data_IF_855525023423
#
_entry.id   IF_855525023423
#
_cell.length_a   1.000
_cell.length_b   1.000
_cell.length_c   1.000
_cell.angle_alpha   90.00
_cell.angle_beta   90.00
_cell.angle_gamma   90.00
#
_symmetry.space_group_name_H-M   'P 1'
#
loop_
_entity.id
_entity.type
_entity.pdbx_description
1 polymer ?
#
# COMPACT_ATOMS: atom_id res chain seq x y z
N UNK A 1 49.61 -21.61 35.92
CA UNK A 1 48.80 -20.68 34.65
C UNK A 1 49.68 -21.55 33.41
N UNK A 2 50.39 -22.59 33.37
CA UNK A 2 50.74 -22.86 31.93
C UNK A 2 49.56 -23.51 31.56
N UNK A 3 49.02 -24.45 32.19
CA UNK A 3 47.75 -25.60 31.63
C UNK A 3 46.67 -24.67 31.53
N UNK A 4 46.24 -23.76 31.93
CA UNK A 4 45.14 -22.57 31.20
C UNK A 4 44.84 -21.98 30.09
N UNK A 5 46.60 -21.48 29.77
CA UNK A 5 47.14 -20.86 28.16
C UNK A 5 46.37 -21.68 27.01
N UNK A 6 47.07 -23.90 27.44
CA UNK A 6 46.62 -24.53 26.49
C UNK A 6 45.50 -24.85 26.19
N UNK A 7 44.83 -24.87 27.21
CA UNK A 7 43.10 -25.14 26.96
C UNK A 7 42.57 -23.83 26.02
N UNK A 8 43.02 -22.98 26.78
CA UNK A 8 42.43 -21.09 25.71
C UNK A 8 42.91 -21.98 24.37
N UNK A 9 44.25 -22.47 24.12
CA UNK A 9 44.42 -22.44 22.31
C UNK A 9 44.47 -23.16 21.39
N UNK A 10 43.79 -24.38 22.14
CA UNK A 10 43.10 -25.86 21.62
C UNK A 10 41.58 -24.88 21.05
N UNK A 11 40.66 -24.38 22.33
CA UNK A 11 39.34 -23.78 21.99
C UNK A 11 39.48 -22.51 20.59
N UNK A 12 40.49 -21.92 20.38
CA UNK A 12 40.41 -21.05 19.51
C UNK A 12 40.61 -21.41 18.40
N UNK A 13 41.91 -22.93 18.01
CA UNK A 13 42.28 -23.83 16.48
C UNK A 13 40.70 -24.18 16.26
N UNK A 14 39.83 -24.84 17.37
CA UNK A 14 38.58 -25.71 16.76
C UNK A 14 37.33 -24.71 16.12
N UNK A 15 37.21 -23.22 16.92
CA UNK A 15 36.69 -22.42 16.13
C UNK A 15 37.23 -21.66 15.13
N UNK A 16 38.49 -21.74 14.95
CA UNK A 16 38.92 -21.08 13.72
C UNK A 16 38.89 -22.03 12.18
N UNK A 17 38.72 -23.28 12.63
CA UNK A 17 39.08 -24.57 11.60
C UNK A 17 37.78 -24.47 11.01
N UNK A 18 36.41 -24.62 11.60
CA UNK A 18 35.67 -25.01 11.23
C UNK A 18 34.45 -23.95 10.43
N UNK A 19 35.17 -22.21 10.19
CA UNK A 19 34.93 -21.58 9.19
C UNK A 19 35.80 -21.50 8.14
N UNK A 20 37.04 -21.69 8.35
CA UNK A 20 38.40 -21.90 7.21
C UNK A 20 37.71 -23.27 5.78
N UNK A 21 37.00 -24.43 6.66
CA UNK A 21 36.72 -25.34 5.97
C UNK A 21 35.69 -24.90 5.18
N UNK A 22 34.05 -24.34 5.62
CA UNK A 22 33.18 -24.12 5.42
C UNK A 22 33.37 -23.06 3.71
N UNK A 23 33.82 -22.25 4.27
CA UNK A 23 34.63 -20.90 3.14
C UNK A 23 35.12 -21.90 1.54
N UNK A 24 35.92 -22.82 2.45
CA UNK A 24 36.66 -23.46 1.40
C UNK A 24 36.02 -24.14 0.16
N UNK A 25 35.25 -25.01 1.24
CA UNK A 25 34.37 -25.86 -0.03
C UNK A 25 33.56 -25.58 -0.05
N UNK A 26 32.75 -24.25 0.08
CA UNK A 26 31.52 -23.44 -0.62
C UNK A 26 31.67 -22.64 -1.60
N UNK A 27 32.74 -22.15 -1.96
CA UNK A 27 33.38 -20.81 -2.90
C UNK A 27 34.38 -21.84 -4.32
N UNK A 28 34.62 -22.89 -3.66
CA UNK A 28 35.97 -23.68 -4.61
C UNK A 28 35.05 -24.31 -5.72
N UNK A 29 34.17 -24.77 -6.08
CA UNK A 29 33.50 -25.69 -6.77
C UNK A 29 32.58 -24.38 -8.26
N UNK A 30 33.26 -24.07 -8.84
CA UNK A 30 32.53 -23.41 -9.85
C UNK A 30 32.52 -24.63 -10.93
N UNK A 31 31.22 -24.79 -11.62
CA UNK A 31 30.81 -25.39 -12.40
C UNK A 31 31.59 -25.88 -13.70
N UNK A 32 32.01 -27.19 -13.55
CA UNK A 32 33.07 -27.48 -15.03
C UNK A 32 32.66 -28.92 -15.26
N UNK A 33 31.89 -28.39 -16.59
CA UNK A 33 31.49 -29.74 -17.35
C UNK A 33 32.77 -30.29 -17.48
N UNK A 34 32.53 -31.92 -17.73
CA UNK A 34 33.32 -32.57 -18.39
C UNK A 34 32.85 -33.98 -18.70
N UNK A 35 32.38 -34.22 -20.54
CA UNK A 35 31.59 -35.12 -20.66
C UNK A 35 32.85 -36.75 -20.96
N UNK A 36 32.14 -37.93 -20.72
CA UNK A 36 32.71 -39.04 -20.91
C UNK A 36 31.40 -40.19 -20.80
N UNK A 37 31.27 -40.77 -22.14
CA UNK A 37 30.11 -42.06 -22.52
C UNK A 37 30.33 -42.92 -21.13
N UNK A 38 29.91 -43.87 -21.46
CA UNK A 38 28.49 -44.21 -21.49
C UNK A 38 27.36 -45.54 -20.23
N UNK A 39 26.05 -45.65 -19.83
CA UNK A 39 25.41 -46.24 -21.12
C UNK A 39 23.78 -45.68 -20.86
N UNK A 40 23.24 -45.55 -22.19
CA UNK A 40 21.98 -45.50 -22.03
C UNK A 40 20.96 -45.82 -20.91
N UNK A 41 20.29 -45.13 -20.05
CA UNK A 41 18.92 -45.91 -19.21
C UNK A 41 17.85 -45.10 -19.96
N UNK A 42 17.12 -45.13 -21.28
CA UNK A 42 16.30 -44.57 -21.43
C UNK A 42 15.07 -44.59 -19.78
N UNK A 43 15.36 -43.65 -19.08
CA UNK A 43 14.37 -43.10 -18.23
C UNK A 43 13.75 -42.17 -19.18
N UNK A 44 12.48 -42.01 -19.06
CA UNK A 44 11.20 -41.42 -19.43
C UNK A 44 11.68 -40.34 -19.12
N UNK A 45 12.01 -39.52 -19.82
CA UNK A 45 11.56 -37.83 -18.94
C UNK A 45 10.35 -37.31 -18.93
N UNK A 46 9.56 -37.77 -18.29
CA UNK A 46 8.51 -36.71 -18.25
C UNK A 46 8.97 -35.87 -17.39
N UNK A 47 9.68 -34.70 -17.90
CA UNK A 47 9.47 -33.48 -17.55
C UNK A 47 8.25 -33.29 -17.48
N UNK A 48 8.11 -33.24 -15.93
CA UNK A 48 6.83 -32.13 -15.19
C UNK A 48 7.40 -30.50 -15.87
N UNK A 49 7.09 -30.18 -16.79
CA UNK A 49 6.63 -28.47 -16.67
C UNK A 49 6.98 -27.92 -15.28
N UNK A 50 7.81 -27.80 -14.36
CA UNK A 50 6.98 -26.62 -13.20
C UNK A 50 6.59 -25.62 -13.92
N UNK A 51 5.25 -25.89 -14.40
CA UNK A 51 4.51 -24.23 -14.83
C UNK A 51 4.75 -23.46 -13.71
N UNK A 52 5.70 -22.40 -13.85
CA UNK A 52 5.18 -21.19 -12.96
C UNK A 52 3.83 -21.00 -12.38
N UNK A 53 3.88 -20.63 -11.21
CA UNK A 53 2.69 -20.36 -10.50
C UNK A 53 1.92 -19.66 -11.18
N UNK A 54 0.73 -20.03 -11.63
CA UNK A 54 -0.22 -19.50 -11.91
C UNK A 54 -0.80 -18.27 -10.93
N UNK A 55 -0.65 -16.66 -11.37
CA UNK A 55 -1.28 -15.57 -10.51
C UNK A 55 -2.85 -16.03 -9.86
N UNK A 56 -2.51 -15.95 -8.48
CA UNK A 56 -4.19 -15.60 -7.66
C UNK A 56 -4.76 -15.14 -8.63
N UNK A 57 -5.73 -15.42 -9.07
CA UNK A 57 -7.23 -14.75 -9.48
C UNK A 57 -7.68 -13.82 -8.82
N UNK A 58 -7.84 -12.68 -9.18
CA UNK A 58 -8.78 -11.63 -8.44
C UNK A 58 -9.29 -10.86 -9.25
N UNK A 59 -11.01 -9.93 -9.14
CA UNK A 59 -11.42 -8.84 -9.27
C UNK A 59 -11.56 -7.67 -8.63
N UNK A 60 -11.00 -6.71 -9.72
CA UNK A 60 -11.05 -5.24 -9.17
C UNK A 60 -12.55 -4.67 -8.11
N UNK A 61 -12.87 -3.85 -7.42
CA UNK A 61 -13.85 -3.31 -6.85
C UNK A 61 -13.21 -1.95 -6.43
N UNK A 62 -14.48 -0.71 -6.94
CA UNK A 62 -14.18 0.10 -6.06
C UNK A 62 -14.96 0.34 -4.52
N UNK A 63 -13.73 1.10 -3.68
CA UNK A 63 -14.11 1.68 -2.10
C UNK A 63 -15.52 2.61 -2.64
N UNK A 64 -16.42 2.43 -2.19
CA UNK A 64 -17.73 3.37 -2.48
C UNK A 64 -18.54 3.85 -1.13
N UNK A 65 -17.51 4.11 0.24
CA UNK A 65 -17.65 4.74 1.38
C UNK A 65 -16.41 4.86 1.92
N UNK A 66 -15.69 6.34 2.26
CA UNK A 66 -14.77 7.09 3.23
C UNK A 66 -14.34 5.95 4.34
N UNK A 67 -12.94 6.22 4.42
CA UNK A 67 -12.38 5.70 5.42
C UNK A 67 -13.14 4.12 6.16
N UNK A 68 -13.31 3.02 5.17
CA UNK A 68 -13.82 2.05 5.32
C UNK A 68 -12.26 1.02 6.52
N UNK A 69 -12.95 0.54 7.27
CA UNK A 69 -12.39 -0.32 8.22
C UNK A 69 -11.40 -1.36 7.37
N UNK A 70 -10.54 -1.74 7.64
CA UNK A 70 -9.59 -3.34 6.96
C UNK A 70 -9.93 -4.22 8.04
N UNK A 71 -10.02 -5.25 8.16
CA UNK A 71 -10.07 -6.08 9.39
C UNK A 71 -8.66 -7.30 9.23
N UNK A 72 -8.06 -7.60 10.47
CA UNK A 72 -7.83 -8.78 10.27
C UNK A 72 -8.36 -10.21 10.39
N UNK A 73 -9.73 -10.31 10.31
CA UNK A 73 -10.80 -11.67 9.91
C UNK A 73 -11.87 -11.14 9.52
N UNK A 74 -12.84 -11.57 8.98
CA UNK A 74 -14.20 -11.35 8.31
C UNK A 74 -15.01 -11.33 9.97
N UNK A 75 -14.87 -10.04 10.70
CA UNK A 75 -16.05 -9.79 11.77
C UNK A 75 -15.52 -8.51 12.30
N UNK A 76 -16.30 -7.80 12.69
CA UNK A 76 -16.26 -6.56 12.98
C UNK A 76 -15.62 -6.94 14.81
N UNK A 77 -15.43 -7.69 15.56
CA UNK A 77 -14.66 -8.09 16.77
C UNK A 77 -13.20 -8.12 16.29
N UNK A 78 -12.63 -8.39 15.02
CA UNK A 78 -11.59 -8.48 14.97
C UNK A 78 -10.77 -7.01 14.41
N UNK A 79 -9.50 -7.12 15.09
CA UNK A 79 -8.13 -5.81 14.71
C UNK A 79 -8.44 -5.25 13.54
N UNK A 80 -8.56 -3.59 13.98
CA UNK A 80 -9.01 -3.13 12.98
C UNK A 80 -7.02 -2.75 12.38
N UNK A 81 -6.70 -3.45 11.18
CA UNK A 81 -5.36 -3.57 10.30
C UNK A 81 -5.15 -2.18 8.92
N UNK A 82 -6.07 -1.33 8.67
CA UNK A 82 -5.79 -0.23 8.12
C UNK A 82 -7.75 0.47 7.50
N UNK A 83 -7.50 0.99 6.88
CA UNK A 83 -8.62 1.78 6.09
C UNK A 83 -8.44 2.13 5.08
N UNK A 84 -9.28 2.22 4.02
CA UNK A 84 -9.34 2.50 2.62
C UNK A 84 -9.59 3.72 2.09
N UNK A 85 -9.36 4.28 0.91
CA UNK A 85 -9.95 5.21 0.68
C UNK A 85 -11.38 5.37 -0.26
N UNK A 86 -11.59 6.44 -0.10
CA UNK A 86 -13.15 6.61 -1.35
C UNK A 86 -13.02 6.38 -2.83
N UNK A 87 -13.14 5.61 -3.24
CA UNK A 87 -13.17 5.05 -4.84
C UNK A 87 -11.72 4.24 -4.90
N UNK A 88 -11.11 4.38 -3.91
CA UNK A 88 -9.71 3.02 -4.15
C UNK A 88 -9.91 1.77 -4.47
N UNK A 89 -9.57 1.25 -6.01
CA UNK A 89 -9.75 0.09 -6.32
C UNK A 89 -8.64 -0.69 -5.46
N UNK A 90 -9.80 -2.15 -5.37
CA UNK A 90 -8.90 -2.80 -4.26
C UNK A 90 -9.39 -4.13 -4.78
N UNK A 91 -8.31 -5.24 -4.99
CA UNK A 91 -8.35 -6.57 -5.90
C UNK A 91 -8.67 -7.08 -4.59
N UNK A 92 -9.99 -8.12 -5.10
CA UNK A 92 -10.46 -8.78 -4.13
C UNK A 92 -10.53 -10.26 -5.01
N UNK A 93 -9.73 -10.98 -3.33
CA UNK A 93 -8.69 -12.39 -4.56
C UNK A 93 -10.03 -13.15 -3.44
N UNK A 94 -10.68 -13.56 -2.49
CA UNK A 94 -12.01 -14.30 -1.89
C UNK A 94 -12.88 -13.29 -1.28
N UNK A 95 -14.25 -14.14 -1.69
CA UNK A 95 -16.11 -13.64 -0.97
C UNK A 95 -16.30 -14.70 -0.05
N UNK A 96 -16.39 -14.13 1.38
CA UNK A 96 -16.95 -15.05 2.36
C UNK A 96 -18.18 -14.11 2.96
N UNK A 97 -19.77 -14.92 2.24
CA UNK A 97 -21.07 -14.16 2.76
C UNK A 97 -20.56 -12.80 2.54
N UNK A 98 -20.62 -12.22 3.47
CA UNK A 98 -20.59 -10.45 3.46
C UNK A 98 -18.76 -9.48 3.69
N UNK A 99 -18.12 -10.43 3.52
CA UNK A 99 -16.84 -10.07 3.63
C UNK A 99 -16.27 -9.83 2.21
N UNK A 100 -15.02 -9.40 1.66
CA UNK A 100 -13.88 -9.48 1.11
C UNK A 100 -12.95 -9.69 1.37
N UNK A 101 -11.78 -10.14 0.74
CA UNK A 101 -10.74 -10.58 1.20
C UNK A 101 -9.98 -9.82 0.29
N UNK A 102 -8.97 -8.82 0.28
CA UNK A 102 -8.09 -7.94 -0.33
C UNK A 102 -6.58 -8.10 -0.49
N UNK A 103 -6.63 -8.94 0.38
CA UNK A 103 -4.79 -9.41 0.38
C UNK A 103 -4.85 -11.11 -0.16
N UNK A 104 -4.05 -11.55 -1.11
CA UNK A 104 -3.25 -12.32 -1.86
C UNK A 104 -3.56 -13.52 -1.12
N UNK A 105 -3.12 -13.51 0.71
CA UNK A 105 -2.27 -14.46 1.25
C UNK A 105 -3.22 -14.82 2.34
N UNK A 106 -2.76 -15.59 3.13
CA UNK A 106 -3.50 -15.99 4.72
C UNK A 106 -2.41 -15.88 5.81
N UNK A 107 -2.53 -15.54 6.65
CA UNK A 107 -1.02 -15.97 7.41
C UNK A 107 -1.70 -17.62 8.27
N UNK A 108 -0.90 -18.67 7.92
CA UNK A 108 -1.65 -19.75 8.01
C UNK A 108 -1.65 -20.26 10.08
N UNK A 109 -0.76 -19.67 10.63
CA UNK A 109 -0.65 -19.58 11.62
C UNK A 109 -1.76 -18.80 13.12
N UNK A 110 -2.06 -17.82 11.97
CA UNK A 110 -3.15 -16.74 13.08
C UNK A 110 -4.37 -16.58 12.38
N UNK A 111 -4.32 -17.49 11.14
CA UNK A 111 -6.10 -17.12 10.37
C UNK A 111 -6.02 -15.92 9.96
N UNK A 112 -4.82 -14.79 10.19
CA UNK A 112 -5.10 -13.51 9.77
C UNK A 112 -4.78 -13.04 8.23
N UNK A 113 -6.05 -12.06 7.57
CA UNK A 113 -5.66 -11.43 6.40
C UNK A 113 -6.20 -10.11 6.63
N UNK A 114 -6.53 -9.55 4.94
CA UNK A 114 -7.28 -8.03 5.45
C UNK A 114 -8.53 -8.43 4.71
N UNK A 115 -9.47 -8.03 5.22
CA UNK A 115 -10.91 -8.00 5.06
C UNK A 115 -11.68 -6.57 5.15
N UNK A 116 -13.01 -6.43 3.93
CA UNK A 116 -13.10 -5.08 3.89
C UNK A 116 -14.49 -5.91 4.09
N UNK A 117 -15.96 -5.38 4.37
CA UNK A 117 -17.09 -5.37 4.77
C UNK A 117 -17.88 -5.02 3.39
N UNK A 118 -18.51 -6.21 2.69
CA UNK A 118 -19.09 -6.26 0.96
C UNK A 118 -19.68 -4.77 0.74
N UNK A 119 -20.42 -4.47 1.49
CA UNK A 119 -21.72 -3.34 1.34
C UNK A 119 -20.96 -1.63 1.19
N UNK A 120 -19.76 -2.01 0.71
CA UNK A 120 -18.48 -0.33 1.08
C UNK A 120 -17.83 -0.46 -0.49
N UNK A 121 -18.01 -1.89 -1.03
CA UNK A 121 -17.75 -2.49 -2.60
C UNK A 121 -18.36 -2.39 -3.77
N UNK A 122 -17.90 -2.19 -5.05
CA UNK A 122 -19.02 -1.26 -5.63
C UNK A 122 -17.87 -2.20 -6.99
N UNK A 123 -18.88 -2.86 -8.11
CA UNK A 123 -17.96 -3.62 -9.26
C UNK A 123 -17.57 -2.30 -10.46
N UNK A 124 -19.16 -1.58 -10.39
CA UNK A 124 -19.02 -0.21 -10.80
C UNK A 124 -18.41 1.18 -10.37
N UNK A 125 -17.50 1.78 -10.66
CA UNK A 125 -17.19 3.17 -10.15
C UNK A 125 -18.07 3.99 -10.07
N UNK A 126 -18.23 4.55 -8.47
CA UNK A 126 -19.14 5.02 -8.07
C UNK A 126 -18.93 6.56 -8.02
N UNK A 127 -19.49 7.78 -8.43
CA UNK A 127 -18.85 8.99 -9.05
C UNK A 127 -18.40 8.96 -9.87
N UNK A 128 -18.53 8.40 -10.78
CA UNK A 128 -18.63 8.54 -12.76
C UNK A 128 -20.06 9.79 -12.99
N UNK A 129 -20.96 9.75 -12.00
CA UNK A 129 -21.86 10.90 -12.14
C UNK A 129 -20.95 12.26 -12.33
N UNK A 130 -21.09 13.42 -12.13
CA UNK A 130 -20.87 14.53 -12.39
C UNK A 130 -21.72 15.16 -11.00
N UNK A 131 -22.80 14.96 -11.14
CA UNK A 131 -23.51 14.98 -9.37
C UNK A 131 -23.24 14.16 -8.15
N UNK A 132 -22.58 13.05 -8.07
CA UNK A 132 -21.85 12.27 -6.79
C UNK A 132 -20.67 13.09 -6.85
N UNK A 133 -19.93 13.01 -7.76
CA UNK A 133 -18.74 13.96 -7.54
C UNK A 133 -18.38 15.05 -6.83
N UNK A 134 -19.48 15.97 -7.36
CA UNK A 134 -19.74 17.16 -6.88
C UNK A 134 -20.05 16.88 -5.24
N UNK A 135 -21.26 15.83 -4.97
CA UNK A 135 -21.63 15.91 -3.49
C UNK A 135 -20.46 15.12 -2.58
N UNK A 136 -19.76 14.45 -2.82
CA UNK A 136 -18.92 13.49 -2.17
C UNK A 136 -17.79 14.66 -1.85
N UNK A 137 -17.23 15.35 -2.65
CA UNK A 137 -16.59 16.77 -2.75
C UNK A 137 -16.96 17.68 -2.11
N UNK A 138 -17.87 17.92 -1.70
CA UNK A 138 -18.53 19.01 -1.44
C UNK A 138 -18.58 18.51 0.14
N UNK A 139 -19.07 17.15 0.74
CA UNK A 139 -18.44 16.72 1.91
C UNK A 139 -17.44 16.93 2.74
N UNK A 140 -15.98 16.45 1.83
CA UNK A 140 -14.63 16.67 1.90
C UNK A 140 -14.36 17.83 2.48
N UNK A 141 -14.70 19.65 2.05
CA UNK A 141 -14.36 20.59 2.27
C UNK A 141 -15.45 20.95 2.95
N UNK A 142 -16.63 20.73 3.24
CA UNK A 142 -17.63 21.63 4.33
C UNK A 142 -16.73 22.90 4.84
N UNK A 143 -16.20 22.21 5.63
CA UNK A 143 -15.82 23.23 6.55
C UNK A 143 -14.37 24.35 6.30
N UNK A 144 -13.96 24.61 4.67
CA UNK A 144 -13.44 25.64 4.09
C UNK A 144 -14.14 27.45 4.18
N UNK A 145 -13.07 28.01 4.60
CA UNK A 145 -13.55 29.04 4.62
C UNK A 145 -13.98 30.23 3.34
N UNK A 146 -15.08 30.75 3.48
CA UNK A 146 -15.60 31.78 2.44
C UNK A 146 -16.43 30.39 1.57
N UNK A 147 -16.60 29.06 1.69
CA UNK A 147 -16.84 27.94 1.33
C UNK A 147 -18.25 28.37 -0.02
N UNK A 148 -19.28 29.11 1.22
CA UNK A 148 -20.34 29.42 0.24
C UNK A 148 -20.83 30.56 -0.80
N UNK A 149 -19.75 31.30 -0.77
CA UNK A 149 -19.81 32.55 -1.89
C UNK A 149 -18.54 31.90 -3.05
N UNK A 150 -18.23 30.56 -2.68
CA UNK A 150 -17.32 30.50 -3.77
C UNK A 150 -17.52 28.66 -3.74
N UNK A 151 -18.55 28.19 -3.57
CA UNK A 151 -18.54 26.48 -3.39
C UNK A 151 -17.93 25.79 -5.21
N UNK A 152 -18.91 26.56 -5.98
CA UNK A 152 -18.94 25.88 -7.16
C UNK A 152 -16.98 25.37 -7.57
N UNK A 153 -16.05 26.41 -7.02
CA UNK A 153 -14.63 27.26 -7.58
C UNK A 153 -13.99 25.97 -6.64
N UNK A 154 -13.93 25.97 -5.24
CA UNK A 154 -13.53 25.08 -4.33
C UNK A 154 -13.83 23.65 -4.84
N UNK A 155 -14.94 23.40 -5.28
CA UNK A 155 -15.25 21.84 -5.51
C UNK A 155 -14.22 21.69 -7.01
N UNK A 156 -14.34 22.14 -7.91
CA UNK A 156 -13.45 22.12 -8.79
C UNK A 156 -11.80 22.16 -8.71
N UNK A 157 -11.44 23.10 -8.37
CA UNK A 157 -10.17 23.11 -7.34
C UNK A 157 -9.28 21.48 -6.56
N UNK A 158 -10.51 21.50 -5.77
CA UNK A 158 -10.18 20.37 -4.84
C UNK A 158 -10.54 19.16 -5.96
N UNK A 159 -11.28 18.76 -6.99
CA UNK A 159 -11.34 17.34 -7.52
C UNK A 159 -10.11 17.72 -8.39
N UNK A 160 -9.58 18.48 -8.98
CA UNK A 160 -8.01 18.45 -9.70
C UNK A 160 -7.13 17.85 -8.55
N UNK A 161 -6.89 18.47 -7.04
CA UNK A 161 -5.89 18.26 -6.55
C UNK A 161 -6.24 16.76 -6.22
N UNK A 162 -7.17 16.46 -6.01
CA UNK A 162 -7.43 14.65 -5.73
C UNK A 162 -7.40 13.90 -7.14
N UNK A 163 -7.44 14.26 -8.48
CA UNK A 163 -7.41 13.62 -9.39
C UNK A 163 -6.15 13.96 -10.08
N UNK A 164 -4.95 14.95 -9.85
CA UNK A 164 -3.57 14.92 -9.31
C UNK A 164 -3.11 14.14 -8.47
N UNK A 165 -3.67 13.44 -7.61
CA UNK A 165 -2.91 13.08 -6.29
C UNK A 165 -1.99 13.54 -5.52
N UNK A 166 -2.25 15.38 -6.00
CA UNK A 166 -1.28 16.12 -4.62
C UNK A 166 -1.73 16.26 -3.44
N UNK A 167 -2.95 15.80 -3.99
CA UNK A 167 -3.78 15.72 -2.08
C UNK A 167 -4.54 14.19 -1.94
N UNK A 168 -4.92 13.63 -1.08
CA UNK A 168 -6.03 12.36 -1.10
C UNK A 168 -7.15 13.10 -0.58
N UNK A 169 -8.12 12.07 0.19
CA UNK A 169 -9.41 12.23 0.85
C UNK A 169 -9.17 12.78 2.46
N UNK A 170 -8.34 11.57 2.61
CA UNK A 170 -7.50 11.39 4.19
C UNK A 170 -6.97 12.92 4.53
N UNK A 171 -6.27 13.05 3.77
CA UNK A 171 -5.50 14.42 3.70
C UNK A 171 -6.10 15.90 4.51
N UNK A 172 -7.19 15.66 3.86
CA UNK A 172 -8.65 16.47 3.73
C UNK A 172 -9.21 16.65 5.02
N UNK A 173 -9.30 14.73 5.56
CA UNK A 173 -10.28 14.61 6.73
C UNK A 173 -9.73 15.72 7.77
N UNK A 174 -8.69 15.66 8.15
CA UNK A 174 -8.73 16.48 9.34
C UNK A 174 -9.16 18.23 9.84
N UNK A 175 -8.48 19.12 8.62
CA UNK A 175 -9.35 20.29 8.28
C UNK A 175 -10.98 20.54 7.54
N UNK A 176 -11.01 19.31 6.60
CA UNK A 176 -12.29 19.18 6.38
C UNK A 176 -12.68 20.25 5.48
N UNK A 177 -11.58 20.86 4.57
CA UNK A 177 -11.62 21.87 3.84
C UNK A 177 -10.30 22.67 3.68
N UNK A 178 -10.31 24.06 2.89
CA UNK A 178 -9.23 25.12 2.52
C UNK A 178 -9.16 26.39 3.69
N UNK A 179 -8.02 26.60 4.18
CA UNK A 179 -8.05 27.85 5.31
C UNK A 179 -7.91 29.16 4.39
N UNK A 180 -8.02 30.41 4.71
CA UNK A 180 -7.49 31.32 3.96
C UNK A 180 -5.84 31.41 4.49
N UNK A 181 -5.67 31.56 3.39
CA UNK A 181 -3.98 32.30 4.00
C UNK A 181 -3.57 33.99 4.51
N UNK A 182 -3.15 34.00 5.63
CA UNK A 182 -2.70 35.23 6.24
C UNK A 182 -1.37 35.34 5.41
N UNK A 183 -1.05 34.84 4.87
CA UNK A 183 0.37 35.10 3.96
C UNK A 183 0.30 36.35 2.85
N UNK A 184 -1.12 35.81 2.28
CA UNK A 184 -1.62 36.49 0.83
C UNK A 184 -2.78 37.40 1.16
N UNK A 185 -2.54 38.14 1.93
CA UNK A 185 -4.13 38.99 2.24
C UNK A 185 -4.83 39.35 1.39
N UNK A 186 -4.04 40.18 0.05
CA UNK A 186 -5.00 40.58 -0.66
C UNK A 186 -5.43 39.57 -2.21
N UNK A 187 -5.29 38.26 -1.75
CA UNK A 187 -5.16 37.72 -3.09
C UNK A 187 -5.65 36.19 -2.48
N UNK A 188 -6.99 35.91 -2.91
CA UNK A 188 -8.08 34.59 -2.78
C UNK A 188 -7.51 33.47 -2.76
N UNK A 189 -6.13 33.02 -1.58
CA UNK A 189 -5.27 32.12 -1.73
C UNK A 189 -5.59 31.10 -0.70
N UNK A 190 -5.83 30.08 -0.57
CA UNK A 190 -5.94 29.09 1.02
C UNK A 190 -5.12 27.80 0.70
N UNK A 191 -5.25 27.57 1.85
CA UNK A 191 -4.47 25.92 1.90
C UNK A 191 -4.68 24.63 3.04
N UNK A 192 -4.79 23.58 2.23
CA UNK A 192 -4.38 22.75 3.27
C UNK A 192 -3.35 21.93 3.51
N UNK A 193 -3.46 20.64 4.04
CA UNK A 193 -2.04 20.12 4.65
C UNK A 193 -2.19 18.98 3.50
N UNK A 194 -1.01 18.58 2.64
CA UNK A 194 -1.53 17.45 2.05
C UNK A 194 0.03 16.89 2.08
N UNK A 195 -0.06 15.34 2.94
CA UNK A 195 1.16 14.32 2.97
C UNK A 195 1.81 14.55 4.08
N UNK A 196 0.73 15.26 4.90
CA UNK A 196 0.84 15.18 6.54
C UNK A 196 0.68 16.56 7.19
N UNK A 197 1.18 17.15 8.50
CA UNK A 197 0.71 18.31 8.96
C UNK A 197 2.11 19.15 9.26
N UNK A 198 3.11 19.00 8.60
CA UNK A 198 4.53 20.71 8.90
C UNK A 198 4.11 21.39 7.64
N UNK A 199 4.77 22.75 7.78
CA UNK A 199 4.53 23.70 7.04
C UNK A 199 4.97 23.43 5.35
N UNK A 200 6.10 22.29 5.14
CA UNK A 200 6.10 21.70 3.56
C UNK A 200 5.17 20.90 3.04
N UNK A 201 4.13 20.81 3.99
CA UNK A 201 3.32 19.41 3.67
C UNK A 201 1.93 20.78 2.70
N UNK A 202 2.20 22.02 3.29
CA UNK A 202 0.87 23.19 2.19
C UNK A 202 0.65 22.87 1.27
N UNK A 203 -0.46 22.90 0.95
CA UNK A 203 -1.34 23.09 -0.64
C UNK A 203 -2.10 24.10 -0.37
N UNK A 204 -1.70 25.02 -1.30
CA UNK A 204 -2.11 26.39 -2.13
C UNK A 204 -3.01 25.68 -3.05
N UNK A 205 -4.10 26.73 -2.93
CA UNK A 205 -4.66 26.91 -4.17
C UNK A 205 -5.44 28.53 -4.41
N UNK A 206 -5.21 28.96 -5.58
CA UNK A 206 -5.72 30.37 -5.51
C UNK A 206 -7.17 30.02 -6.26
N UNK A 207 -8.00 30.78 -6.11
CA UNK A 207 -9.34 30.79 -6.15
C UNK A 207 -9.34 31.44 -7.54
N UNK A 208 -8.83 32.63 -7.92
CA UNK A 208 -8.74 33.49 -9.09
C UNK A 208 -8.47 33.42 -10.51
N UNK A 209 -7.40 32.75 -10.48
CA UNK A 209 -6.55 32.07 -11.25
C UNK A 209 -6.53 30.58 -11.53
N UNK A 210 -6.63 29.65 -10.15
CA UNK A 210 -6.65 28.19 -10.19
C UNK A 210 -5.63 27.50 -10.41
N UNK A 211 -4.11 28.37 -9.90
CA UNK A 211 -2.99 27.93 -9.77
C UNK A 211 -3.13 27.07 -8.20
N UNK A 212 -2.51 26.08 -8.40
CA UNK A 212 -1.99 25.25 -7.31
C UNK A 212 -0.45 24.91 -7.12
N UNK A 213 0.04 25.32 -5.60
CA UNK A 213 1.04 25.28 -5.34
C UNK A 213 1.79 25.00 -3.96
N UNK A 214 3.18 24.86 -4.06
CA UNK A 214 3.60 24.16 -2.43
C UNK A 214 4.18 25.67 -2.01
#
# INVERSE_FOLDING_TARGET
>A
MKKILIGLLILLFIAGGAGAVYYFFFYQNPSESDDADEPMVEVSESAAFEEDPQPIPFTEYFVISPGVEVFAKPTFESQVVGKTELREVVKVYEELSRWSRVQSWVNETTGKSQWIYNEHLSLENPGDTVQERYRDIKQLIVRTDDFEQNEARFIELTDQVLQSQQCSQSDLEQLQGWIRSFNYPDEPIYYSYCGGLEVEDKLYINLDNGDIFR
#
